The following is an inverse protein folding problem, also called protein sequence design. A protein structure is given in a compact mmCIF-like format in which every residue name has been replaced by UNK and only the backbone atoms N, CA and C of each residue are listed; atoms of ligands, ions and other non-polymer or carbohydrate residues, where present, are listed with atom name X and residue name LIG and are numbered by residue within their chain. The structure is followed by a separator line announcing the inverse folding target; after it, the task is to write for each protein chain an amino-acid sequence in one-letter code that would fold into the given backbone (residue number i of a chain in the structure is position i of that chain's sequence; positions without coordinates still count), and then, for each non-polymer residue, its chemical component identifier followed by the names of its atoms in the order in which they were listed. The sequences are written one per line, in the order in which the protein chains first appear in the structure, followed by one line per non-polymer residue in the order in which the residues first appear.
data_IF_529086787713
#
_entry.id   IF_529086787713
#
_cell.length_a   1.000
_cell.length_b   1.000
_cell.length_c   1.000
_cell.angle_alpha   90.00
_cell.angle_beta   90.00
_cell.angle_gamma   90.00
#
_symmetry.space_group_name_H-M   'P 1'
#
loop_
_entity.id
_entity.type
_entity.pdbx_description
1 polymer ?
#
# COMPACT_ATOMS: atom_id res chain seq x y z
N UNK A 1 -36.08 -15.03 27.07
CA UNK A 1 -35.19 -14.36 27.74
C UNK A 1 -34.68 -12.76 27.60
N UNK A 2 -35.18 -12.10 28.60
CA UNK A 2 -34.68 -10.89 27.68
C UNK A 2 -33.41 -10.39 28.53
N UNK A 3 -31.85 -10.30 27.99
CA UNK A 3 -30.89 -10.11 28.26
C UNK A 3 -31.01 -8.62 29.01
N UNK A 4 -30.33 -8.38 29.42
CA UNK A 4 -30.50 -7.12 30.64
C UNK A 4 -29.46 -5.53 30.49
N UNK A 5 -29.98 -5.64 29.00
CA UNK A 5 -28.94 -4.48 27.71
C UNK A 5 -29.56 -3.09 28.18
N UNK A 6 -28.99 -2.10 27.28
CA UNK A 6 -29.31 -0.20 27.72
C UNK A 6 -30.16 -0.39 26.38
N UNK A 7 -31.00 0.30 26.49
CA UNK A 7 -32.20 0.91 25.03
C UNK A 7 -30.91 1.59 24.09
N UNK A 8 -31.37 1.15 23.29
CA UNK A 8 -30.66 2.06 21.95
C UNK A 8 -30.38 3.62 22.06
N UNK A 9 -31.40 4.01 22.41
CA UNK A 9 -31.55 5.43 22.93
C UNK A 9 -30.74 5.93 23.94
N UNK A 10 -30.20 5.06 24.75
CA UNK A 10 -29.48 5.44 25.75
C UNK A 10 -28.28 5.31 25.39
N UNK A 11 -27.46 4.27 24.66
CA UNK A 11 -26.28 3.97 23.94
C UNK A 11 -25.94 5.48 22.87
N UNK A 12 -27.12 5.70 22.23
CA UNK A 12 -26.75 6.79 21.60
C UNK A 12 -26.28 7.99 22.23
N UNK A 13 -27.13 8.12 23.15
CA UNK A 13 -26.76 9.29 24.30
C UNK A 13 -25.32 9.57 24.92
N UNK A 14 -25.00 8.36 25.09
CA UNK A 14 -23.88 8.27 25.48
C UNK A 14 -22.80 8.26 24.78
N UNK A 15 -23.00 7.69 23.37
CA UNK A 15 -21.66 7.69 22.48
C UNK A 15 -22.21 9.25 21.60
N UNK A 16 -23.21 9.70 22.37
CA UNK A 16 -23.05 11.70 21.44
C UNK A 16 -21.95 12.16 22.42
N UNK A 17 -21.34 11.94 23.09
CA UNK A 17 -20.23 12.75 23.75
C UNK A 17 -18.67 12.58 22.93
N UNK A 18 -18.97 11.58 22.62
CA UNK A 18 -17.75 10.79 21.35
C UNK A 18 -17.55 11.59 20.43
N UNK A 19 -17.06 13.24 20.14
CA UNK A 19 -16.97 13.83 18.91
C UNK A 19 -15.28 13.62 18.79
N UNK A 20 -14.99 12.98 17.49
CA UNK A 20 -14.03 13.02 16.35
C UNK A 20 -13.91 14.43 15.54
N UNK A 21 -12.85 15.33 15.39
CA UNK A 21 -13.27 16.20 14.17
C UNK A 21 -11.75 15.48 13.75
N UNK A 22 -12.25 15.86 12.41
CA UNK A 22 -10.76 15.93 11.15
C UNK A 22 -10.04 17.14 11.24
N UNK A 23 -8.78 15.64 11.62
CA UNK A 23 -7.44 16.47 12.09
C UNK A 23 -6.56 15.42 12.76
N UNK A 24 -5.68 15.84 13.52
CA UNK A 24 -5.21 15.04 14.03
C UNK A 24 -6.00 14.58 15.46
N UNK A 25 -6.17 13.56 15.93
CA UNK A 25 -7.11 13.14 16.43
C UNK A 25 -6.31 12.79 18.13
N UNK A 26 -5.97 13.84 18.92
CA UNK A 26 -5.71 14.09 20.53
C UNK A 26 -5.99 13.15 21.25
N UNK A 27 -7.60 12.61 21.75
CA UNK A 27 -8.33 11.98 22.33
C UNK A 27 -7.49 10.54 22.06
N UNK A 28 -7.53 10.10 20.93
CA UNK A 28 -6.72 8.59 20.07
C UNK A 28 -5.50 8.98 21.07
N UNK A 29 -4.77 10.04 20.69
CA UNK A 29 -3.48 9.75 20.97
C UNK A 29 -2.77 9.66 22.49
N UNK A 30 -4.16 10.25 23.13
CA UNK A 30 -4.15 10.06 25.00
C UNK A 30 -4.50 9.05 24.84
N UNK A 31 -5.19 8.28 24.53
CA UNK A 31 -5.19 6.91 24.81
C UNK A 31 -4.27 6.26 24.18
N UNK A 32 -3.85 6.50 23.46
CA UNK A 32 -2.62 5.53 23.05
C UNK A 32 -1.37 6.15 23.80
N UNK A 33 -0.86 6.89 24.26
CA UNK A 33 -0.39 7.13 25.64
C UNK A 33 -0.52 6.25 26.39
N UNK A 34 -1.72 5.64 26.99
CA UNK A 34 -1.72 5.39 28.12
C UNK A 34 -1.15 3.71 27.85
N UNK A 35 -1.59 3.89 26.35
CA UNK A 35 -0.78 1.92 26.27
C UNK A 35 0.46 1.80 26.12
N UNK A 36 1.34 3.19 25.86
CA UNK A 36 2.65 3.46 25.43
C UNK A 36 3.59 3.56 27.16
N UNK A 37 2.66 3.39 28.03
CA UNK A 37 2.66 3.44 29.63
C UNK A 37 3.10 2.00 29.98
N UNK A 38 2.37 1.25 29.14
CA UNK A 38 1.82 -0.09 30.22
C UNK A 38 3.04 -0.89 29.21
N UNK A 39 3.35 -0.37 28.08
CA UNK A 39 4.83 -1.28 27.42
C UNK A 39 6.11 -1.02 28.21
N UNK A 40 5.96 -2.30 28.79
CA UNK A 40 7.06 -1.76 30.12
C UNK A 40 8.70 -2.25 28.86
N UNK A 41 8.22 -2.62 27.87
CA UNK A 41 9.69 -2.78 27.30
C UNK A 41 9.98 -1.88 25.89
N UNK A 42 11.17 -1.18 26.50
CA UNK A 42 11.39 -0.30 24.82
C UNK A 42 10.86 -0.59 23.63
N UNK A 43 11.06 -1.78 23.23
CA UNK A 43 10.65 -2.15 22.01
C UNK A 43 9.48 -2.37 21.42
N UNK A 44 8.25 -2.80 22.26
CA UNK A 44 7.13 -2.69 22.57
C UNK A 44 6.76 -1.15 21.70
N UNK A 45 7.37 0.09 22.16
CA UNK A 45 7.13 1.19 21.11
C UNK A 45 7.58 1.19 20.00
N UNK A 46 8.52 0.23 18.79
CA UNK A 46 8.10 0.32 17.66
C UNK A 46 7.14 0.33 16.99
N UNK A 47 7.32 1.11 16.13
CA UNK A 47 5.93 1.45 15.21
C UNK A 47 6.21 1.30 13.81
N UNK A 48 5.19 1.76 12.95
CA UNK A 48 4.95 1.82 11.51
C UNK A 48 3.78 3.25 11.35
N UNK A 49 3.99 4.17 10.25
CA UNK A 49 2.95 4.98 10.04
C UNK A 49 2.73 4.20 8.67
N UNK A 50 1.33 4.36 8.18
CA UNK A 50 0.84 4.09 7.24
C UNK A 50 -0.46 4.77 6.62
N UNK A 51 -0.45 5.62 5.61
CA UNK A 51 -1.81 6.63 4.68
C UNK A 51 -1.85 5.86 3.64
N UNK A 52 -3.57 5.85 3.32
CA UNK A 52 -4.06 5.27 2.43
C UNK A 52 -5.21 6.44 2.62
N UNK A 53 -6.07 6.52 1.15
CA UNK A 53 -7.08 7.09 0.81
C UNK A 53 -8.10 6.04 0.71
N UNK A 54 -9.39 6.40 1.21
CA UNK A 54 -10.47 5.63 0.29
C UNK A 54 -11.47 6.63 -0.20
N UNK A 55 -11.84 6.16 -1.19
CA UNK A 55 -12.98 6.99 -1.78
C UNK A 55 -14.54 6.72 -0.87
N UNK A 56 -15.00 7.85 -0.92
CA UNK A 56 -16.27 7.68 -0.53
C UNK A 56 -17.19 8.68 -1.53
N UNK A 57 -18.49 8.81 -0.76
CA UNK A 57 -20.12 9.77 -1.68
C UNK A 57 -19.68 10.64 -1.68
N UNK A 58 -19.35 11.62 -2.19
CA UNK A 58 -19.91 12.63 -2.27
C UNK A 58 -20.86 13.35 -2.43
N UNK A 59 -21.21 14.15 -1.46
CA UNK A 59 -22.49 14.70 -0.37
C UNK A 59 -22.36 15.92 0.00
N UNK A 60 -23.14 16.80 0.64
CA UNK A 60 -22.94 17.96 1.30
C UNK A 60 -24.41 17.46 2.54
N UNK A 61 -24.30 17.21 3.97
CA UNK A 61 -25.28 16.79 4.62
C UNK A 61 -25.82 17.97 5.97
N UNK A 62 -26.28 18.42 6.61
CA UNK A 62 -26.86 19.04 7.56
C UNK A 62 -26.77 18.13 8.81
N UNK A 63 -25.49 18.47 9.62
CA UNK A 63 -25.40 17.70 10.75
C UNK A 63 -26.62 18.17 12.24
N UNK A 64 -27.19 18.12 12.67
CA UNK A 64 -27.65 18.97 13.34
C UNK A 64 -27.71 18.62 15.06
N UNK A 65 -26.80 18.14 15.29
CA UNK A 65 -26.11 18.05 16.84
C UNK A 65 -24.89 18.87 16.50
N UNK A 66 -23.99 19.33 15.40
CA UNK A 66 -22.68 19.92 15.32
C UNK A 66 -24.05 21.61 14.94
N UNK A 67 -24.58 21.53 14.49
CA UNK A 67 -25.32 22.47 14.18
C UNK A 67 -24.93 23.24 12.41
N UNK A 68 -23.94 22.31 12.14
CA UNK A 68 -22.70 22.43 10.85
C UNK A 68 -23.04 21.57 9.51
N UNK A 69 -22.78 22.16 8.30
CA UNK A 69 -22.96 21.51 7.20
C UNK A 69 -21.40 20.28 7.39
N UNK A 70 -21.66 19.64 6.36
CA UNK A 70 -20.67 18.14 6.83
C UNK A 70 -20.45 17.50 5.52
N UNK A 71 -19.36 17.30 4.65
CA UNK A 71 -19.29 16.74 3.74
C UNK A 71 -17.99 17.55 2.74
N UNK A 72 -17.41 18.69 3.68
CA UNK A 72 -16.75 19.72 2.90
C UNK A 72 -15.25 18.45 2.85
N UNK A 73 -14.12 19.10 1.85
CA UNK A 73 -12.65 18.81 2.15
C UNK A 73 -11.93 19.99 3.25
N UNK A 74 -11.72 18.83 4.35
CA UNK A 74 -11.05 18.75 5.85
C UNK A 74 -9.32 19.27 5.66
N UNK A 75 -8.72 19.19 4.34
CA UNK A 75 -7.73 18.99 4.01
C UNK A 75 -7.03 20.86 4.39
N UNK A 76 -6.27 21.12 4.95
CA UNK A 76 -5.98 22.33 5.00
C UNK A 76 -5.20 22.74 3.01
N UNK A 77 -5.75 24.35 2.89
CA UNK A 77 -5.59 24.85 1.54
C UNK A 77 -6.32 24.45 0.37
N UNK A 78 -7.35 23.50 0.81
CA UNK A 78 -8.06 22.95 -0.07
C UNK A 78 -10.04 23.30 0.35
N UNK A 79 -10.70 23.33 -0.79
CA UNK A 79 -11.84 23.84 -0.39
C UNK A 79 -12.86 22.94 -1.60
N UNK A 80 -14.26 22.36 -1.05
CA UNK A 80 -14.70 22.00 -2.19
C UNK A 80 -15.58 20.75 -1.82
N UNK A 81 -16.61 20.06 -2.23
CA UNK A 81 -17.10 18.56 -2.00
C UNK A 81 -15.87 17.72 -1.99
N UNK A 82 -16.06 16.96 -0.74
CA UNK A 82 -15.25 15.83 -0.19
C UNK A 82 -15.54 14.50 -1.41
N UNK A 83 -14.29 13.70 -1.96
CA UNK A 83 -14.85 12.84 -2.46
C UNK A 83 -13.70 11.45 -1.93
N UNK A 84 -13.01 11.96 -1.27
CA UNK A 84 -12.12 10.93 -0.43
C UNK A 84 -12.18 10.88 1.12
N UNK A 85 -11.66 10.44 1.48
CA UNK A 85 -11.03 10.66 2.70
C UNK A 85 -9.35 9.43 3.22
N UNK A 86 -8.55 10.68 3.56
CA UNK A 86 -7.32 10.16 4.12
C UNK A 86 -7.34 9.88 5.53
N UNK A 87 -6.47 8.43 5.56
CA UNK A 87 -6.89 8.32 7.20
C UNK A 87 -5.00 7.91 7.38
N UNK A 88 -4.46 8.43 8.35
CA UNK A 88 -3.47 8.02 8.96
C UNK A 88 -3.15 7.10 10.29
N UNK A 89 -2.85 5.71 9.84
CA UNK A 89 -2.49 4.84 10.95
C UNK A 89 -1.07 4.34 11.35
N UNK A 90 -1.39 4.53 12.91
CA UNK A 90 0.12 3.69 13.02
C UNK A 90 -0.09 2.04 14.00
N UNK A 91 0.76 1.61 13.63
CA UNK A 91 0.72 0.31 14.15
C UNK A 91 1.93 -0.06 14.72
N UNK A 92 2.14 -0.70 15.68
CA UNK A 92 3.23 -1.74 16.23
C UNK A 92 3.88 -2.75 15.43
N UNK A 93 5.30 -2.58 15.53
CA UNK A 93 6.00 -3.42 14.87
C UNK A 93 6.12 -4.73 15.28
N UNK A 94 6.77 -4.65 16.77
CA UNK A 94 7.26 -5.61 17.46
C UNK A 94 5.83 -6.51 18.27
N UNK A 95 5.05 -6.07 18.46
CA UNK A 95 3.55 -5.98 19.49
C UNK A 95 2.59 -5.50 18.59
N UNK A 96 1.32 -6.72 18.26
CA UNK A 96 0.31 -6.74 17.25
C UNK A 96 -0.45 -5.46 17.77
N UNK A 97 -0.82 -4.22 17.39
CA UNK A 97 -1.46 -2.88 17.55
C UNK A 97 -1.60 -1.91 16.45
N UNK A 98 -2.78 -1.59 16.62
CA UNK A 98 -2.85 -0.34 14.81
C UNK A 98 -3.83 0.29 15.96
N UNK A 99 -4.06 1.98 15.30
CA UNK A 99 -4.91 2.94 15.62
C UNK A 99 -4.98 3.87 14.63
N UNK A 100 -5.76 4.39 14.14
CA UNK A 100 -6.26 5.51 13.64
C UNK A 100 -5.83 7.14 14.07
N UNK A 101 -4.40 7.41 13.83
CA UNK A 101 -4.45 8.97 14.87
C UNK A 101 -4.52 10.55 14.35
N UNK A 102 -5.07 10.26 13.17
CA UNK A 102 -5.46 11.07 11.67
C UNK A 102 -6.21 10.82 10.89
N UNK A 103 -7.39 11.59 10.48
CA UNK A 103 -7.83 11.85 9.62
C UNK A 103 -8.66 13.05 8.49
N UNK A 104 -8.46 12.99 7.10
CA UNK A 104 -8.92 14.31 6.73
C UNK A 104 -9.64 13.69 5.24
N UNK A 105 -10.79 14.57 5.07
CA UNK A 105 -11.48 14.61 3.90
C UNK A 105 -11.11 15.69 3.13
N UNK A 106 -10.67 14.84 1.29
CA UNK A 106 -9.42 15.20 0.31
C UNK A 106 -10.72 15.25 -0.71
N UNK A 107 -10.30 15.74 -1.79
CA UNK A 107 -10.67 15.44 -2.98
C UNK A 107 -10.06 15.14 -4.19
N UNK A 108 -9.98 15.28 -5.05
CA UNK A 108 -9.53 14.38 -6.50
C UNK A 108 -8.15 15.22 -6.62
N UNK A 109 -7.81 15.95 -6.33
CA UNK A 109 -6.69 16.68 -6.36
C UNK A 109 -6.15 16.97 -4.73
N UNK A 110 -4.91 17.11 -4.61
CA UNK A 110 -4.06 17.11 -3.32
C UNK A 110 -2.81 18.04 -3.43
N UNK A 111 -2.41 18.28 -2.63
CA UNK A 111 -1.07 19.26 -2.34
C UNK A 111 -0.33 18.24 -1.83
N UNK A 112 0.88 17.64 -2.38
CA UNK A 112 1.61 16.61 -1.30
C UNK A 112 2.46 17.56 0.07
N UNK A 113 2.45 19.04 -0.78
CA UNK A 113 3.43 19.86 0.58
C UNK A 113 2.66 19.74 1.66
N UNK A 114 1.39 19.96 1.49
CA UNK A 114 0.65 19.84 2.87
C UNK A 114 0.17 18.22 3.63
N UNK A 115 0.08 17.68 2.83
CA UNK A 115 0.82 16.40 3.48
C UNK A 115 1.85 15.98 4.29
N UNK A 116 2.73 16.69 3.62
CA UNK A 116 3.91 16.71 4.11
C UNK A 116 3.61 17.09 5.32
N UNK A 117 2.92 18.33 5.99
CA UNK A 117 3.56 19.25 6.99
C UNK A 117 2.21 18.34 7.92
N UNK A 118 1.05 18.22 7.19
CA UNK A 118 0.07 17.03 8.16
C UNK A 118 1.00 16.07 8.99
N UNK A 119 1.47 15.30 8.21
CA UNK A 119 2.13 14.17 8.57
C UNK A 119 3.45 14.57 9.57
N UNK A 120 4.07 15.69 9.55
CA UNK A 120 4.92 16.14 10.19
C UNK A 120 4.68 16.49 11.85
N UNK A 121 2.99 17.29 11.58
CA UNK A 121 2.08 17.11 12.77
C UNK A 121 1.57 15.91 13.41
N UNK A 122 1.25 14.89 13.03
CA UNK A 122 1.07 13.63 13.29
C UNK A 122 2.44 13.39 13.86
N UNK A 123 3.50 12.77 13.60
CA UNK A 123 5.07 12.63 13.52
C UNK A 123 4.97 13.21 14.67
N UNK A 124 5.56 14.41 15.16
CA UNK A 124 5.43 15.53 16.58
C UNK A 124 4.80 14.32 17.67
N UNK A 125 3.41 14.43 17.35
CA UNK A 125 2.86 14.21 18.76
C UNK A 125 2.95 13.08 18.97
N UNK A 126 3.27 11.47 17.99
CA UNK A 126 3.18 10.40 17.65
C UNK A 126 4.54 10.04 18.47
N UNK A 127 5.68 10.77 18.28
CA UNK A 127 7.05 10.57 19.00
C UNK A 127 7.07 11.52 20.82
N UNK A 128 6.18 12.73 20.97
CA UNK A 128 5.65 13.27 22.02
C UNK A 128 5.36 12.47 23.19
N UNK A 129 4.61 11.10 22.64
CA UNK A 129 4.56 10.33 23.45
C UNK A 129 5.37 9.24 24.06
N UNK A 130 6.29 8.93 22.95
CA UNK A 130 7.44 7.84 23.62
C UNK A 130 7.15 6.80 22.02
N UNK A 131 6.59 7.04 21.34
CA UNK A 131 7.01 6.12 20.08
C UNK A 131 7.69 6.29 19.47
N UNK A 132 8.34 5.34 18.63
CA UNK A 132 10.03 5.25 17.87
C UNK A 132 9.64 4.38 16.39
N UNK A 133 9.21 5.69 15.36
CA UNK A 133 8.46 5.30 14.32
C UNK A 133 9.44 4.71 13.58
N UNK A 134 9.92 3.72 13.06
CA UNK A 134 10.55 3.47 11.97
C UNK A 134 10.58 3.07 10.36
N UNK A 135 9.06 3.68 9.96
CA UNK A 135 8.95 3.04 8.37
C UNK A 135 7.86 4.15 8.40
N UNK A 136 7.94 5.02 7.14
CA UNK A 136 6.33 5.16 6.52
C UNK A 136 5.65 4.29 5.40
N UNK A 137 4.96 3.93 5.40
CA UNK A 137 4.24 2.79 4.29
C UNK A 137 3.06 3.88 3.44
N UNK A 138 3.02 3.96 2.19
CA UNK A 138 2.09 4.94 1.29
C UNK A 138 1.92 4.02 -0.04
N UNK A 139 0.96 3.95 -0.71
CA UNK A 139 0.48 3.84 -2.26
C UNK A 139 1.88 5.04 -2.62
N UNK A 140 1.75 4.69 -4.06
CA UNK A 140 2.37 5.48 -5.47
C UNK A 140 2.00 5.92 -5.99
N UNK A 141 0.69 7.06 -5.17
CA UNK A 141 -0.05 8.12 -5.72
C UNK A 141 1.10 9.14 -5.89
N UNK A 142 0.59 10.01 -6.74
CA UNK A 142 0.94 11.82 -7.25
C UNK A 142 0.98 12.40 -5.83
N UNK A 143 0.16 12.42 -4.94
CA UNK A 143 0.43 13.37 -3.79
C UNK A 143 1.23 12.65 -2.89
N UNK A 144 1.24 11.54 -2.43
CA UNK A 144 2.05 10.54 -1.70
C UNK A 144 3.69 10.78 -2.55
N UNK A 145 3.84 10.79 -3.34
CA UNK A 145 5.19 10.43 -4.13
C UNK A 145 5.69 11.96 -4.04
N UNK A 146 4.97 13.24 -4.04
CA UNK A 146 5.25 14.69 -3.60
C UNK A 146 5.46 14.80 -2.44
N UNK A 147 5.10 14.27 -1.37
CA UNK A 147 5.09 14.32 0.29
C UNK A 147 6.37 13.72 0.34
N UNK A 148 6.95 12.28 -0.48
CA UNK A 148 8.19 11.51 0.09
C UNK A 148 9.55 12.47 -0.85
N UNK A 149 9.47 13.40 -2.11
CA UNK A 149 10.29 14.19 -2.51
C UNK A 149 10.06 15.38 -1.19
N UNK A 150 9.21 15.53 -0.69
CA UNK A 150 9.48 16.82 0.18
C UNK A 150 10.07 16.25 1.49
N UNK A 151 10.25 14.92 1.84
CA UNK A 151 10.88 14.76 2.40
C UNK A 151 12.40 14.53 2.25
N UNK A 152 12.50 14.59 1.13
CA UNK A 152 14.45 14.32 0.46
C UNK A 152 14.42 13.06 -0.26
N UNK A 153 13.06 12.06 -0.33
CA UNK A 153 13.07 10.53 -0.73
C UNK A 153 13.38 10.91 -1.87
N UNK A 154 14.40 10.14 -2.62
CA UNK A 154 14.70 10.39 -3.62
C UNK A 154 14.71 8.57 -4.55
N UNK A 155 13.87 8.42 -5.49
CA UNK A 155 13.92 6.80 -6.63
C UNK A 155 13.65 7.22 -8.21
N UNK A 156 14.89 6.98 -8.71
CA UNK A 156 14.74 7.16 -10.13
C UNK A 156 15.85 6.50 -11.19
N UNK A 157 15.90 6.71 -12.22
CA UNK A 157 17.02 5.97 -13.15
C UNK A 157 18.11 6.33 -13.40
N UNK A 158 18.28 7.79 -12.80
CA UNK A 158 19.36 8.14 -12.99
C UNK A 158 20.06 9.10 -11.64
N UNK A 159 19.45 8.70 -10.53
CA UNK A 159 19.88 8.91 -9.07
C UNK A 159 19.80 8.06 -8.12
N UNK A 160 21.05 7.76 -7.26
CA UNK A 160 20.89 6.98 -6.15
C UNK A 160 19.53 7.12 -5.17
N UNK A 161 19.13 5.65 -4.73
CA UNK A 161 17.54 5.51 -4.38
C UNK A 161 18.05 5.72 -3.11
N UNK A 162 17.18 6.86 -2.32
CA UNK A 162 17.59 7.13 -1.32
C UNK A 162 15.71 7.59 -0.42
N UNK A 163 15.59 6.10 0.08
CA UNK A 163 14.47 5.70 1.06
C UNK A 163 14.54 5.98 2.40
N UNK A 164 15.33 6.71 2.80
CA UNK A 164 15.00 7.26 4.48
C UNK A 164 15.37 8.39 5.05
N UNK A 165 14.65 8.89 5.54
CA UNK A 165 15.34 10.34 6.84
C UNK A 165 15.92 9.85 8.07
N UNK A 166 16.68 10.95 8.36
CA UNK A 166 16.89 10.59 9.86
C UNK A 166 16.11 11.83 10.54
N UNK A 167 15.30 10.69 12.09
CA UNK A 167 14.61 11.10 12.55
C UNK A 167 14.85 12.33 13.33
N UNK A 168 14.23 13.28 13.40
CA UNK A 168 15.06 15.05 14.54
C UNK A 168 15.22 15.03 15.62
N UNK A 169 14.61 13.71 16.47
CA UNK A 169 14.49 13.65 17.76
C UNK A 169 15.72 12.30 18.44
N UNK A 170 15.54 11.59 17.42
CA UNK A 170 16.68 10.27 17.92
C UNK A 170 17.75 10.42 17.00
N UNK A 171 17.45 10.65 16.20
CA UNK A 171 18.81 10.60 14.63
C UNK A 171 18.70 8.92 13.77
N UNK A 172 17.51 8.32 14.68
CA UNK A 172 17.23 6.93 13.67
C UNK A 172 16.93 6.99 12.76
N UNK A 173 17.45 5.98 11.44
CA UNK A 173 15.99 6.19 9.74
C UNK A 173 15.14 5.94 10.14
N UNK A 174 14.07 6.55 9.36
CA UNK A 174 12.40 6.69 9.25
C UNK A 174 12.65 5.94 7.48
N UNK A 175 12.16 4.78 7.28
CA UNK A 175 12.57 4.49 5.69
C UNK A 175 10.89 4.63 4.86
N UNK A 176 10.83 5.17 4.03
CA UNK A 176 9.48 5.06 3.19
C UNK A 176 9.57 4.05 2.25
N UNK A 177 8.87 3.36 3.05
CA UNK A 177 8.02 2.06 1.97
C UNK A 177 6.86 2.09 1.40
N UNK A 178 7.19 1.68 -0.11
CA UNK A 178 5.98 1.49 -0.68
C UNK A 178 4.84 0.17 -0.24
N UNK A 179 3.60 0.41 -0.55
CA UNK A 179 2.94 -0.48 -0.27
C UNK A 179 2.85 -1.87 -1.62
N UNK A 180 3.52 -2.77 -0.95
CA UNK A 180 4.41 -4.11 -1.71
C UNK A 180 2.76 -4.70 -2.38
N UNK A 181 1.62 -5.62 -1.86
CA UNK A 181 0.27 -5.32 -3.00
C UNK A 181 0.55 -4.31 -3.75
N UNK A 182 0.58 -3.11 -3.80
CA UNK A 182 -0.27 -2.50 -4.77
C UNK A 182 1.38 -2.38 -5.50
N UNK A 183 2.55 -2.60 -5.53
CA UNK A 183 3.87 -2.75 -6.31
C UNK A 183 3.61 -3.96 -7.01
N UNK A 184 2.91 -4.74 -6.21
CA UNK A 184 3.13 -6.12 -6.97
C UNK A 184 1.78 -5.98 -8.09
N UNK A 185 0.71 -4.91 -8.30
CA UNK A 185 -0.53 -5.12 -9.30
C UNK A 185 0.46 -4.19 -10.20
N UNK A 186 0.74 -3.22 -10.18
CA UNK A 186 1.75 -2.43 -10.69
C UNK A 186 2.53 -3.05 -11.96
N UNK A 187 3.51 -4.22 -11.14
CA UNK A 187 4.53 -4.73 -11.86
C UNK A 187 3.68 -5.63 -13.32
N UNK A 188 2.48 -6.40 -12.87
CA UNK A 188 1.50 -7.33 -13.13
C UNK A 188 1.05 -6.36 -14.54
N UNK A 189 0.55 -5.11 -14.11
CA UNK A 189 -0.08 -4.37 -15.17
C UNK A 189 0.75 -3.64 -16.49
N UNK A 190 1.99 -3.60 -15.70
CA UNK A 190 3.38 -2.99 -16.26
C UNK A 190 3.47 -4.77 -17.47
N UNK A 191 4.07 -5.43 -16.92
CA UNK A 191 4.08 -6.73 -17.82
C UNK A 191 2.65 -6.86 -19.33
N UNK A 192 1.35 -6.79 -18.76
CA UNK A 192 0.79 -6.85 -19.30
C UNK A 192 0.58 -6.00 -20.27
N UNK A 193 0.38 -4.73 -20.23
CA UNK A 193 -0.08 -3.32 -21.07
C UNK A 193 1.36 -3.36 -22.06
N UNK A 194 2.43 -3.37 -21.37
CA UNK A 194 3.83 -3.22 -22.14
C UNK A 194 3.84 -4.16 -23.44
N UNK A 195 4.03 -5.35 -22.93
CA UNK A 195 3.93 -6.89 -23.35
C UNK A 195 5.19 -7.16 -23.37
N UNK A 196 5.79 -6.12 -23.07
CA UNK A 196 7.85 -6.66 -23.56
C UNK A 196 8.24 -5.61 -22.08
N UNK A 197 9.34 -6.30 -21.07
CA UNK A 197 9.65 -5.66 -20.34
C UNK A 197 11.40 -5.74 -20.75
N UNK A 198 12.03 -4.57 -21.03
CA UNK A 198 13.44 -4.98 -21.00
C UNK A 198 14.19 -4.57 -19.90
N UNK A 199 15.13 -5.65 -19.49
CA UNK A 199 15.66 -5.17 -18.11
C UNK A 199 17.01 -5.25 -18.21
N UNK A 200 18.02 -4.61 -17.68
CA UNK A 200 19.23 -4.19 -17.19
C UNK A 200 20.29 -5.33 -17.40
N UNK A 201 21.42 -5.09 -18.52
CA UNK A 201 21.93 -5.75 -18.50
C UNK A 201 23.22 -6.67 -17.45
N UNK A 202 23.13 -5.51 -16.23
CA UNK A 202 23.60 -6.14 -14.85
C UNK A 202 22.51 -7.45 -14.49
N UNK A 203 21.27 -7.34 -15.08
CA UNK A 203 20.81 -8.27 -14.31
C UNK A 203 20.90 -9.48 -15.34
N UNK A 204 20.88 -9.41 -16.48
CA UNK A 204 20.69 -10.49 -17.16
C UNK A 204 22.47 -11.26 -17.02
N UNK A 205 23.67 -10.45 -16.55
CA UNK A 205 24.72 -11.21 -16.05
C UNK A 205 24.65 -11.88 -15.28
N UNK A 206 24.21 -11.48 -14.42
CA UNK A 206 23.91 -12.14 -12.81
C UNK A 206 22.98 -13.61 -13.03
N UNK A 207 22.51 -13.54 -13.73
CA UNK A 207 21.17 -14.28 -13.68
C UNK A 207 21.41 -15.38 -15.04
N UNK A 208 22.66 -15.29 -15.75
CA UNK A 208 23.25 -15.64 -16.94
C UNK A 208 22.00 -15.76 -17.82
N UNK A 209 21.22 -15.14 -18.01
CA UNK A 209 20.54 -15.14 -19.14
C UNK A 209 20.98 -15.01 -20.59
N UNK A 210 19.80 -15.64 -21.14
CA UNK A 210 20.29 -15.86 -22.95
C UNK A 210 19.38 -14.47 -23.69
N UNK A 211 18.58 -13.97 -22.86
CA UNK A 211 18.10 -12.62 -23.41
C UNK A 211 17.85 -11.90 -22.23
N UNK A 212 17.54 -10.26 -22.91
CA UNK A 212 16.94 -9.24 -21.65
C UNK A 212 15.42 -8.81 -21.92
N UNK A 213 15.05 -9.46 -22.21
CA UNK A 213 13.30 -9.23 -22.87
C UNK A 213 12.50 -10.22 -21.70
N UNK A 214 11.67 -9.86 -20.99
CA UNK A 214 10.51 -10.37 -20.34
C UNK A 214 9.33 -10.14 -21.49
N UNK A 215 8.79 -11.10 -21.89
CA UNK A 215 7.57 -10.92 -22.96
C UNK A 215 6.76 -11.88 -22.17
N UNK A 216 5.27 -11.42 -21.97
CA UNK A 216 3.80 -11.74 -21.76
C UNK A 216 3.64 -13.03 -22.23
N UNK A 217 3.92 -13.02 -24.31
CA UNK A 217 3.58 -14.26 -24.61
C UNK A 217 3.97 -15.54 -24.23
N UNK A 218 5.32 -15.51 -23.37
CA UNK A 218 5.84 -16.94 -22.79
C UNK A 218 4.77 -17.22 -21.70
N UNK A 219 3.90 -16.13 -21.28
CA UNK A 219 3.10 -16.64 -20.06
C UNK A 219 1.60 -17.15 -20.65
N UNK A 220 1.39 -16.65 -21.77
CA UNK A 220 0.43 -17.14 -22.65
C UNK A 220 0.24 -18.47 -23.05
N UNK A 221 1.72 -18.86 -23.91
CA UNK A 221 1.45 -19.73 -24.35
C UNK A 221 1.68 -21.30 -23.31
N UNK A 222 2.51 -20.55 -21.89
CA UNK A 222 2.13 -21.89 -21.14
C UNK A 222 0.67 -22.02 -20.73
N UNK A 223 0.45 -20.91 -20.52
CA UNK A 223 -1.02 -20.97 -19.98
C UNK A 223 -2.11 -22.15 -20.91
N UNK A 224 -1.74 -21.76 -22.44
CA UNK A 224 -2.53 -22.63 -23.06
C UNK A 224 -2.21 -24.13 -23.24
N UNK A 225 -0.57 -24.11 -22.98
CA UNK A 225 -0.10 -25.75 -23.28
C UNK A 225 -0.69 -26.60 -21.65
N UNK A 226 -0.67 -25.67 -20.66
CA UNK A 226 -0.81 -26.32 -19.62
C UNK A 226 -2.34 -26.44 -19.69
N UNK A 227 -3.42 -25.88 -20.34
CA UNK A 227 -5.03 -25.75 -20.47
C UNK A 227 -5.03 -27.49 -21.16
N UNK A 228 -4.09 -28.20 -21.86
CA UNK A 228 -4.08 -29.42 -22.19
C UNK A 228 -4.27 -30.47 -21.19
N UNK A 229 -3.39 -30.17 -20.24
CA UNK A 229 -3.21 -31.76 -19.40
C UNK A 229 -4.70 -31.27 -18.30
N UNK A 230 -5.02 -32.64 -17.85
CA UNK A 230 -5.69 -32.39 -16.24
C UNK A 230 -5.10 -32.32 -15.29
N UNK A 231 -3.79 -32.54 -15.16
CA UNK A 231 -2.74 -31.94 -14.06
C UNK A 231 -1.90 -31.02 -14.56
N UNK A 232 -2.83 -29.27 -13.70
CA UNK A 232 -1.99 -28.23 -14.20
C UNK A 232 -1.03 -28.02 -12.98
N UNK A 233 0.10 -27.77 -13.13
CA UNK A 233 1.50 -26.87 -12.67
C UNK A 233 0.76 -25.43 -11.77
N UNK A 234 -0.21 -24.68 -12.39
CA UNK A 234 -0.23 -23.44 -11.91
C UNK A 234 -1.75 -23.06 -12.56
N UNK A 235 -2.81 -24.30 -11.74
CA UNK A 235 -4.05 -24.43 -12.08
C UNK A 235 -5.00 -22.85 -11.87
N UNK A 236 -4.36 -22.33 -11.15
CA UNK A 236 -4.96 -20.56 -10.97
C UNK A 236 -4.39 -19.83 -11.94
N UNK A 237 -3.88 -19.78 -13.06
CA UNK A 237 -3.71 -19.02 -14.14
C UNK A 237 -4.00 -19.40 -14.62
N UNK A 238 -4.95 -18.11 -15.61
CA UNK A 238 -5.80 -18.25 -16.66
C UNK A 238 -5.85 -16.82 -17.39
N UNK A 239 -6.22 -17.20 -18.80
CA UNK A 239 -6.27 -16.32 -19.86
C UNK A 239 -6.67 -14.56 -19.48
N UNK A 240 -7.87 -14.99 -19.13
CA UNK A 240 -8.34 -14.05 -18.26
C UNK A 240 -7.38 -13.00 -17.82
N UNK A 241 -6.62 -13.40 -17.00
CA UNK A 241 -6.07 -12.43 -16.00
C UNK A 241 -4.51 -12.18 -16.90
N UNK A 242 -4.71 -12.36 -17.56
CA UNK A 242 -3.34 -11.47 -18.80
C UNK A 242 -4.22 -10.64 -19.92
N UNK A 243 -5.55 -10.32 -19.26
CA UNK A 243 -6.12 -9.92 -20.31
C UNK A 243 -6.22 -8.14 -19.54
N UNK A 244 -6.45 -7.08 -20.09
CA UNK A 244 -6.64 -5.62 -19.06
C UNK A 244 -8.09 -5.55 -18.77
N UNK A 245 -8.82 -6.45 -17.80
CA UNK A 245 -10.08 -5.86 -17.42
C UNK A 245 -9.96 -5.14 -16.34
N UNK A 246 -11.08 -3.87 -15.99
CA UNK A 246 -10.80 -2.91 -14.63
C UNK A 246 -11.05 -3.21 -13.62
N UNK A 247 -11.81 -4.78 -13.52
CA UNK A 247 -12.35 -5.29 -12.10
C UNK A 247 -11.08 -6.29 -11.63
N UNK A 248 -10.15 -7.02 -12.76
CA UNK A 248 -9.10 -7.93 -12.53
C UNK A 248 -7.94 -7.07 -11.70
N UNK A 249 -7.99 -5.60 -12.48
CA UNK A 249 -6.88 -4.81 -12.08
C UNK A 249 -6.65 -4.65 -10.53
N UNK A 250 -7.86 -4.67 -9.55
CA UNK A 250 -7.69 -4.31 -7.80
C UNK A 250 -7.62 -5.57 -7.07
N UNK A 251 -7.92 -6.77 -7.80
CA UNK A 251 -7.47 -7.97 -6.89
C UNK A 251 -5.99 -8.35 -6.73
N UNK A 252 -5.06 -7.90 -5.89
CA UNK A 252 -4.21 -8.41 -5.49
C UNK A 252 -3.62 -10.16 -5.97
N UNK A 253 -4.75 -11.16 -5.27
CA UNK A 253 -4.53 -12.59 -6.04
C UNK A 253 -4.75 -12.88 -7.48
N UNK A 254 -5.43 -11.96 -7.96
CA UNK A 254 -5.11 -12.31 -9.46
C UNK A 254 -3.69 -11.43 -10.04
N UNK A 255 -2.81 -10.98 -9.37
CA UNK A 255 -1.41 -10.85 -9.43
C UNK A 255 -0.74 -12.01 -9.20
N UNK A 256 -0.58 -12.42 -8.05
CA UNK A 256 -0.04 -13.47 -7.21
C UNK A 256 -0.25 -14.84 -8.45
N UNK A 257 -1.46 -14.69 -8.99
CA UNK A 257 -1.62 -16.07 -9.66
C UNK A 257 -0.72 -16.04 -10.85
N UNK A 258 -0.74 -14.71 -11.38
CA UNK A 258 0.39 -14.59 -12.33
C UNK A 258 1.39 -14.36 -12.39
N UNK A 259 2.35 -14.09 -10.84
CA UNK A 259 3.49 -13.80 -11.19
C UNK A 259 3.49 -14.68 -9.56
N UNK A 260 3.56 -15.99 -9.41
CA UNK A 260 3.52 -17.16 -9.05
C UNK A 260 4.87 -18.06 -9.54
N UNK A 261 5.38 -18.25 -8.43
CA UNK A 261 6.59 -19.69 -8.40
C UNK A 261 6.33 -21.30 -9.52
N UNK A 262 4.87 -21.14 -9.32
CA UNK A 262 4.23 -22.21 -9.68
C UNK A 262 4.63 -22.16 -11.18
N UNK A 263 4.11 -20.90 -11.95
CA UNK A 263 4.26 -20.69 -13.18
C UNK A 263 5.77 -20.15 -13.44
N UNK A 264 6.53 -20.08 -13.08
CA UNK A 264 7.46 -19.75 -13.31
C UNK A 264 8.56 -21.50 -13.30
N UNK A 265 8.46 -22.31 -12.12
CA UNK A 265 8.61 -23.61 -12.57
C UNK A 265 8.02 -24.27 -13.98
N UNK A 266 6.82 -24.06 -14.31
CA UNK A 266 5.91 -24.42 -15.54
C UNK A 266 6.90 -23.86 -16.70
N UNK A 267 6.72 -22.61 -16.80
CA UNK A 267 7.75 -22.09 -17.69
C UNK A 267 8.94 -22.53 -17.90
N UNK A 268 9.89 -22.69 -16.82
CA UNK A 268 10.75 -23.55 -17.11
C UNK A 268 11.11 -24.98 -17.48
N UNK A 269 10.21 -25.99 -17.02
CA UNK A 269 9.91 -26.99 -17.70
C UNK A 269 9.70 -27.20 -18.77
N UNK A 270 8.97 -26.58 -19.52
CA UNK A 270 8.79 -26.26 -20.98
C UNK A 270 9.84 -25.74 -21.73
N UNK A 271 10.68 -24.91 -21.69
CA UNK A 271 11.49 -24.36 -21.96
C UNK A 271 12.68 -25.40 -22.29
N UNK A 272 12.66 -26.63 -20.79
CA UNK A 272 13.61 -27.95 -20.58
C UNK A 272 13.09 -29.14 -22.35
N UNK A 273 11.98 -29.21 -21.91
CA UNK A 273 11.77 -29.53 -22.97
C UNK A 273 11.59 -29.85 -24.30
N UNK A 274 11.46 -27.94 -25.17
CA UNK A 274 10.72 -27.39 -26.04
C UNK A 274 12.30 -27.56 -27.18
N UNK A 275 13.38 -27.51 -26.04
CA UNK A 275 14.71 -27.26 -26.85
C UNK A 275 15.09 -26.40 -27.62
N UNK A 276 14.14 -24.99 -28.48
CA UNK A 276 14.25 -24.19 -28.92
C UNK A 276 13.86 -22.50 -28.93
N UNK A 277 13.61 -22.47 -27.62
CA UNK A 277 13.42 -21.16 -27.30
C UNK A 277 13.74 -20.94 -26.36
N UNK A 278 15.42 -20.44 -25.73
CA UNK A 278 15.72 -20.24 -23.98
C UNK A 278 15.27 -18.70 -23.45
N UNK A 279 14.25 -18.20 -24.52
CA UNK A 279 14.13 -16.56 -24.08
C UNK A 279 12.92 -16.57 -23.09
N UNK A 280 12.04 -17.61 -22.75
CA UNK A 280 11.43 -17.94 -21.72
C UNK A 280 11.44 -17.99 -20.43
N UNK A 281 12.97 -18.24 -20.47
CA UNK A 281 13.53 -18.63 -19.31
C UNK A 281 14.20 -17.36 -17.95
N UNK A 282 13.98 -16.09 -19.32
CA UNK A 282 14.06 -14.69 -18.86
C UNK A 282 13.08 -14.17 -18.04
N UNK A 283 11.69 -14.53 -18.72
CA UNK A 283 10.68 -14.38 -18.02
C UNK A 283 10.32 -15.28 -16.74
N UNK A 284 10.97 -16.32 -16.65
CA UNK A 284 10.01 -17.56 -15.70
C UNK A 284 11.13 -16.83 -14.30
N UNK A 285 12.33 -16.74 -14.44
CA UNK A 285 13.51 -15.80 -13.70
C UNK A 285 13.09 -14.40 -13.42
N UNK A 286 12.09 -13.43 -14.10
CA UNK A 286 11.79 -12.61 -13.37
C UNK A 286 10.81 -12.76 -12.25
N UNK A 287 9.84 -13.51 -13.14
CA UNK A 287 8.72 -13.83 -12.24
C UNK A 287 9.14 -14.40 -10.47
N UNK A 288 10.68 -15.44 -10.70
CA UNK A 288 10.78 -15.69 -9.22
C UNK A 288 11.44 -14.58 -8.39
N UNK A 289 11.86 -13.67 -9.02
CA UNK A 289 12.60 -12.56 -8.41
C UNK A 289 11.94 -11.36 -7.99
N UNK A 290 10.78 -11.59 -8.28
CA UNK A 290 9.54 -10.41 -8.11
C UNK A 290 8.32 -10.46 -6.76
N UNK A 291 9.10 -12.11 -6.39
CA UNK A 291 8.03 -12.78 -5.63
C UNK A 291 9.02 -12.83 -3.83
N UNK A 292 10.10 -12.15 -4.11
CA UNK A 292 11.23 -12.41 -2.55
C UNK A 292 10.24 -11.84 -1.97
#
# INVERSE_FOLDING_TARGET
MKLPFPAIRTLNFHLQNLEFKSGVLDEIIGFLKIKCESLNQDFGRDCMVALDEMDIKAGIDYCVHSGTYIGGITLPKHEGVATKALVILVGGITTRWKQIVSYYFTGDSMNGAVLADVFKEVFKKISAIGLKVHSVTSDLRSANQAMWKTFGIKAGRKCETKNYVLNPVNGEKIYFLADGPHLLKNIKQCLVQNKIIQLPNDFVEKYKLTSDLVDVQHIKDFCEEEGKFELQFASKLNVDLLQCNHFNKMKVSNSLNVLNRNVSCGIKFDAEEEREDKSSLTTAVFIDVVLI
#
